data_IF_302972351959
#
_entry.id   IF_302972351959
#
_cell.length_a   1.000
_cell.length_b   1.000
_cell.length_c   1.000
_cell.angle_alpha   90.00
_cell.angle_beta   90.00
_cell.angle_gamma   90.00
#
_symmetry.space_group_name_H-M   'P 1'
#
loop_
_entity.id
_entity.type
_entity.pdbx_description
1 polymer ?
#
# COMPACT_ATOMS: atom_id res chain seq x y z
N UNK A 1 18.98 -19.24 27.13
CA UNK A 1 18.77 -17.94 27.02
C UNK A 1 19.53 -17.37 25.85
N UNK A 2 18.69 -17.48 24.63
CA UNK A 2 20.15 -16.10 23.20
C UNK A 2 19.12 -15.51 23.43
N UNK A 3 19.12 -14.29 23.81
CA UNK A 3 18.45 -12.66 23.52
C UNK A 3 18.78 -12.76 21.86
N UNK A 4 17.93 -12.77 21.22
CA UNK A 4 17.65 -12.27 19.61
C UNK A 4 17.93 -10.76 19.84
N UNK A 5 18.74 -10.31 19.22
CA UNK A 5 19.71 -9.11 19.16
C UNK A 5 18.78 -8.43 17.91
N UNK A 6 17.75 -7.40 18.30
CA UNK A 6 17.80 -6.88 16.81
C UNK A 6 18.49 -5.70 16.18
N UNK A 7 18.60 -6.68 15.01
CA UNK A 7 19.70 -5.76 14.24
C UNK A 7 19.32 -4.48 13.61
N UNK A 8 19.57 -3.58 14.12
CA UNK A 8 19.01 -2.01 13.54
C UNK A 8 19.88 -2.06 12.24
N UNK A 9 19.23 -1.46 11.10
CA UNK A 9 20.55 -1.11 9.73
C UNK A 9 20.56 0.16 9.74
N UNK A 10 21.76 0.87 10.02
CA UNK A 10 21.37 2.20 10.35
C UNK A 10 22.10 2.61 8.42
N UNK A 11 21.54 3.67 7.88
CA UNK A 11 22.54 3.69 6.98
C UNK A 11 23.73 4.28 7.20
N UNK A 12 24.86 4.39 6.17
CA UNK A 12 25.99 4.38 6.48
C UNK A 12 26.03 6.13 6.61
N UNK A 13 27.03 6.71 7.26
CA UNK A 13 26.53 8.18 7.74
C UNK A 13 27.19 9.23 6.13
N UNK A 14 26.57 8.97 5.33
CA UNK A 14 26.24 9.76 4.27
C UNK A 14 24.93 10.32 4.67
N UNK A 15 24.74 11.42 4.92
CA UNK A 15 23.75 12.60 5.02
C UNK A 15 22.68 12.36 4.06
N UNK A 16 22.08 11.04 4.06
CA UNK A 16 21.02 10.77 2.91
C UNK A 16 19.79 11.79 2.84
N UNK A 17 20.25 12.77 1.93
CA UNK A 17 18.92 13.37 1.77
C UNK A 17 17.49 13.07 1.83
N UNK A 18 16.91 13.61 2.89
CA UNK A 18 15.64 13.43 3.36
C UNK A 18 14.66 13.31 2.19
N UNK A 19 13.67 11.65 2.16
CA UNK A 19 12.98 11.64 0.97
C UNK A 19 11.90 12.61 1.09
N UNK A 20 11.36 12.87 0.06
CA UNK A 20 9.95 13.99 -0.06
C UNK A 20 8.93 12.70 -0.60
N UNK A 21 7.76 12.79 0.78
CA UNK A 21 6.70 11.84 0.42
C UNK A 21 5.97 11.88 -1.27
N UNK A 22 5.96 10.78 -1.41
CA UNK A 22 4.98 10.63 -3.01
C UNK A 22 3.97 11.60 -2.97
N UNK A 23 3.87 12.32 -4.27
CA UNK A 23 2.51 13.15 -4.31
C UNK A 23 1.50 12.48 -4.67
N UNK A 24 0.62 11.47 -4.08
CA UNK A 24 -0.33 11.18 -4.69
C UNK A 24 -1.68 11.83 -5.08
N UNK A 25 -1.57 13.32 -5.17
CA UNK A 25 -2.78 14.35 -5.59
C UNK A 25 -4.44 13.55 -5.63
N UNK A 26 -5.51 13.42 -6.01
CA UNK A 26 -6.27 12.84 -6.08
C UNK A 26 -6.58 11.70 -5.47
N UNK A 27 -5.41 11.04 -6.08
CA UNK A 27 -5.80 9.72 -5.75
C UNK A 27 -5.54 9.37 -3.72
N UNK A 28 -4.58 10.59 -3.57
CA UNK A 28 -4.64 10.45 -1.79
C UNK A 28 -5.86 10.68 -0.86
N UNK A 29 -7.02 10.56 -1.75
CA UNK A 29 -8.67 10.53 -0.61
C UNK A 29 -8.93 9.05 -0.64
N UNK A 30 -8.49 8.38 -1.52
CA UNK A 30 -9.01 6.83 -2.13
C UNK A 30 -8.36 6.08 -1.21
N UNK A 31 -9.09 5.03 -0.11
CA UNK A 31 -8.62 4.29 0.42
C UNK A 31 -8.30 2.88 -0.48
N UNK A 32 -9.42 2.49 -1.22
CA UNK A 32 -9.07 1.91 -2.45
C UNK A 32 -9.48 2.45 -4.18
N UNK A 33 -8.38 1.79 -4.84
CA UNK A 33 -8.56 2.41 -6.46
C UNK A 33 -7.93 1.43 -7.27
N UNK A 34 -8.47 1.21 -7.98
CA UNK A 34 -8.44 0.02 -9.20
C UNK A 34 -8.93 0.13 -10.55
N UNK A 35 -7.99 -0.53 -11.31
CA UNK A 35 -8.41 -0.23 -12.98
C UNK A 35 -9.44 -1.08 -13.23
N UNK A 36 -9.06 -2.25 -12.82
CA UNK A 36 -10.18 -4.07 -12.88
C UNK A 36 -10.90 -3.93 -12.21
N UNK A 37 -11.35 -3.31 -11.06
CA UNK A 37 -12.22 -3.64 -10.41
C UNK A 37 -11.87 -3.88 -9.03
N UNK A 38 -13.03 -4.55 -7.91
CA UNK A 38 -12.46 -4.57 -6.54
C UNK A 38 -13.42 -5.87 -5.96
N UNK A 39 -13.03 -7.27 -6.12
CA UNK A 39 -13.47 -8.26 -5.71
C UNK A 39 -13.19 -8.28 -4.14
N UNK A 40 -14.58 -8.92 -3.43
CA UNK A 40 -14.82 -9.23 -2.13
C UNK A 40 -15.50 -10.53 -1.83
N UNK A 41 -14.72 -10.84 -1.17
CA UNK A 41 -15.59 -12.66 -0.44
C UNK A 41 -15.63 -12.36 1.06
N UNK A 42 -16.76 -12.13 1.46
CA UNK A 42 -17.07 -12.30 2.72
C UNK A 42 -16.68 -10.39 2.90
N UNK A 43 -17.83 -9.83 3.78
CA UNK A 43 -17.54 -8.98 4.27
C UNK A 43 -16.61 -8.06 4.89
N UNK A 44 -16.06 -7.04 4.27
CA UNK A 44 -14.70 -6.01 4.87
C UNK A 44 -15.18 -4.92 5.58
N UNK A 45 -14.36 -3.93 5.99
CA UNK A 45 -14.78 -2.99 6.44
C UNK A 45 -13.75 -1.63 6.17
N UNK A 46 -14.52 -0.72 5.33
CA UNK A 46 -13.47 -0.10 4.59
C UNK A 46 -13.31 1.50 4.81
N UNK A 47 -12.44 2.01 5.94
CA UNK A 47 -12.78 3.56 6.12
C UNK A 47 -12.12 4.28 4.71
N UNK A 48 -12.74 5.25 4.11
CA UNK A 48 -12.27 6.18 2.62
C UNK A 48 -13.07 6.04 1.66
N UNK A 49 -12.58 6.79 0.73
CA UNK A 49 -13.34 6.23 -0.59
C UNK A 49 -13.03 5.22 -1.04
N UNK A 50 -14.01 4.57 -2.46
CA UNK A 50 -13.33 3.40 -2.98
C UNK A 50 -13.44 3.86 -4.12
N UNK A 51 -12.75 3.20 -5.43
CA UNK A 51 -13.49 3.37 -6.89
C UNK A 51 -12.54 2.81 -7.91
N UNK A 52 -13.17 2.61 -9.18
CA UNK A 52 -12.65 1.95 -9.70
C UNK A 52 -12.96 2.29 -11.33
N UNK A 53 -12.17 2.56 -12.22
CA UNK A 53 -12.19 3.03 -13.17
C UNK A 53 -10.54 2.52 -14.12
N UNK A 54 -11.03 2.20 -15.46
CA UNK A 54 -12.16 2.58 -16.30
C UNK A 54 -13.10 1.49 -16.60
N UNK A 55 -13.11 0.29 -15.97
CA UNK A 55 -13.69 -0.97 -15.98
C UNK A 55 -15.21 0.11 -15.12
N UNK A 56 -15.94 -0.77 -15.75
CA UNK A 56 -17.50 -0.91 -15.49
C UNK A 56 -17.68 -0.74 -13.85
N UNK A 57 -18.97 0.06 -13.53
CA UNK A 57 -19.31 0.28 -11.86
C UNK A 57 -19.64 -1.38 -10.97
N UNK A 58 -19.98 -2.56 -12.19
CA UNK A 58 -20.43 -3.51 -11.81
C UNK A 58 -19.24 -4.51 -11.39
N UNK A 59 -17.99 -4.35 -11.47
CA UNK A 59 -16.79 -4.61 -11.31
C UNK A 59 -16.48 -4.58 -9.95
N UNK A 60 -17.50 -3.54 -9.40
CA UNK A 60 -16.77 -3.18 -7.45
C UNK A 60 -17.91 -3.67 -6.76
N UNK A 61 -17.33 -5.03 -5.98
CA UNK A 61 -17.83 -6.16 -5.47
C UNK A 61 -17.84 -5.64 -4.02
N UNK A 62 -18.45 -4.67 -3.65
CA UNK A 62 -18.21 -3.90 -2.67
C UNK A 62 -19.91 -3.93 -1.78
N UNK A 63 -20.27 -4.25 -0.68
CA UNK A 63 -21.77 -4.04 -0.27
C UNK A 63 -21.63 -2.26 0.54
N UNK A 64 -23.07 -1.53 0.25
CA UNK A 64 -22.51 0.05 0.83
C UNK A 64 -22.82 -0.22 2.26
N UNK A 65 -22.75 -1.25 3.03
CA UNK A 65 -22.28 -1.67 4.66
C UNK A 65 -21.37 -1.59 4.72
N UNK A 66 -19.83 -1.37 3.89
CA UNK A 66 -19.21 -2.54 4.02
C UNK A 66 -17.69 -0.86 3.84
N UNK A 67 -18.72 -0.04 3.04
CA UNK A 67 -17.53 1.24 2.89
C UNK A 67 -18.12 2.48 3.91
N UNK A 68 -17.12 2.90 4.81
CA UNK A 68 -17.39 4.42 5.29
C UNK A 68 -16.79 5.39 4.77
N UNK A 69 -17.38 6.00 3.66
CA UNK A 69 -16.45 7.08 2.31
C UNK A 69 -17.92 6.60 1.18
N UNK A 70 -17.08 7.63 0.40
CA UNK A 70 -17.86 6.86 -0.87
C UNK A 70 -17.78 6.22 -1.85
N UNK A 71 -18.21 5.43 -2.58
CA UNK A 71 -17.57 4.53 -3.47
C UNK A 71 -18.02 5.37 -4.90
N UNK A 72 -17.21 5.20 -6.08
CA UNK A 72 -17.65 6.38 -6.75
C UNK A 72 -17.10 5.24 -8.06
N UNK A 73 -17.96 5.43 -8.98
CA UNK A 73 -18.29 4.01 -9.90
C UNK A 73 -18.09 5.22 -11.54
N UNK A 74 -18.03 4.65 -12.50
CA UNK A 74 -17.58 5.01 -14.18
C UNK A 74 -19.18 5.42 -14.74
N UNK A 75 -20.10 4.36 -14.02
CA UNK A 75 -21.57 4.19 -14.59
C UNK A 75 -22.66 3.85 -13.62
N UNK A 76 -23.70 3.89 -14.07
CA UNK A 76 -24.72 3.58 -12.93
C UNK A 76 -24.74 1.86 -12.83
N UNK A 77 -24.18 1.04 -13.02
CA UNK A 77 -24.06 -0.59 -13.11
C UNK A 77 -23.06 -0.67 -11.39
N UNK A 78 -22.89 0.24 -10.82
CA UNK A 78 -22.17 -0.04 -9.31
C UNK A 78 -23.09 -0.71 -8.68
N UNK A 79 -22.95 -0.75 -7.20
CA UNK A 79 -23.48 -0.82 -6.14
C UNK A 79 -24.34 0.82 -5.92
N UNK A 80 -25.93 0.37 -5.45
CA UNK A 80 -26.95 1.31 -5.50
C UNK A 80 -26.23 2.83 -4.83
N UNK A 81 -25.35 2.74 -3.66
CA UNK A 81 -25.38 3.90 -3.17
C UNK A 81 -24.04 4.60 -3.62
N UNK A 82 -23.53 3.80 -5.22
CA UNK A 82 -22.41 4.12 -5.48
C UNK A 82 -22.80 5.97 -6.53
N UNK A 83 -21.48 6.89 -6.43
CA UNK A 83 -21.94 7.84 -7.05
C UNK A 83 -21.07 8.01 -8.68
N UNK A 84 -21.86 8.23 -9.69
CA UNK A 84 -21.49 8.11 -10.88
C UNK A 84 -20.26 9.56 -11.40
N UNK A 85 -19.71 9.04 -11.10
CA UNK A 85 -18.33 9.98 -11.00
C UNK A 85 -16.75 9.78 -12.59
N UNK A 86 -17.39 9.71 -13.39
CA UNK A 86 -16.23 9.23 -13.93
C UNK A 86 -15.00 9.94 -14.56
N UNK A 87 -15.42 11.17 -14.35
CA UNK A 87 -14.00 12.52 -14.62
C UNK A 87 -13.24 12.18 -13.52
N UNK A 88 -13.68 12.26 -12.19
CA UNK A 88 -13.15 12.21 -11.26
C UNK A 88 -12.38 10.79 -10.86
N UNK A 89 -12.73 9.58 -11.58
CA UNK A 89 -12.30 8.30 -11.11
C UNK A 89 -10.95 8.56 -12.58
N UNK A 90 -10.91 9.27 -13.55
CA UNK A 90 -10.22 9.06 -14.54
C UNK A 90 -9.02 10.09 -14.28
N UNK A 91 -9.27 10.67 -13.79
CA UNK A 91 -8.15 12.08 -12.92
C UNK A 91 -7.45 11.17 -11.79
N UNK A 92 -8.14 10.44 -10.90
CA UNK A 92 -7.41 9.88 -9.78
C UNK A 92 -7.21 8.91 -10.34
N UNK A 93 -7.01 8.14 -11.27
CA UNK A 93 -6.70 6.91 -11.73
C UNK A 93 -5.14 6.97 -12.57
N UNK A 94 -5.31 8.58 -13.27
CA UNK A 94 -4.39 9.13 -13.63
C UNK A 94 -2.92 9.82 -12.72
N UNK A 95 -3.52 9.89 -11.57
CA UNK A 95 -2.64 10.54 -10.56
C UNK A 95 -1.59 9.08 -9.88
N UNK A 96 -2.95 7.69 -9.44
CA UNK A 96 -1.98 6.53 -9.60
C UNK A 96 -1.15 6.29 -10.03
N UNK A 97 -1.17 6.22 -11.37
CA UNK A 97 0.00 6.09 -12.43
C UNK A 97 1.03 6.79 -12.22
N UNK A 98 0.93 8.55 -12.02
CA UNK A 98 1.93 9.53 -11.69
C UNK A 98 2.74 9.20 -10.77
N UNK A 99 2.28 9.01 -9.41
CA UNK A 99 2.65 8.24 -7.91
C UNK A 99 3.21 7.67 -8.02
N UNK A 100 3.16 6.03 -8.91
CA UNK A 100 3.66 5.37 -8.96
C UNK A 100 5.08 5.69 -9.75
N UNK A 101 5.86 6.34 -10.86
CA UNK A 101 6.36 6.87 -11.41
C UNK A 101 7.28 7.92 -10.79
N UNK A 102 6.83 8.25 -10.53
CA UNK A 102 7.92 9.13 -9.11
C UNK A 102 8.38 8.53 -7.93
N UNK A 103 7.69 7.45 -7.22
CA UNK A 103 8.12 6.25 -6.52
C UNK A 103 9.07 5.02 -7.17
N UNK A 104 8.72 4.77 -8.76
CA UNK A 104 9.40 4.54 -9.06
C UNK A 104 11.02 4.89 -9.63
N UNK A 105 10.68 6.59 -10.17
CA UNK A 105 12.37 6.88 -10.49
C UNK A 105 12.57 7.33 -9.48
N UNK A 106 13.15 7.90 -8.14
CA UNK A 106 13.84 8.25 -7.05
C UNK A 106 14.85 7.92 -7.37
N UNK A 107 15.95 8.33 -6.99
CA UNK A 107 17.22 8.14 -7.90
C UNK A 107 18.42 7.88 -6.44
N UNK A 108 19.14 7.47 -6.27
CA UNK A 108 20.37 7.12 -5.01
C UNK A 108 19.21 6.97 -4.14
N UNK A 109 19.05 5.29 -4.15
CA UNK A 109 18.58 4.73 -3.16
C UNK A 109 19.90 4.93 -1.53
N UNK A 110 19.01 4.76 0.09
CA UNK A 110 20.17 4.39 0.20
C UNK A 110 20.77 3.04 0.79
N UNK A 111 19.49 2.26 0.44
CA UNK A 111 19.63 0.37 0.43
C UNK A 111 19.07 -0.15 -0.78
N UNK A 112 19.77 -0.77 -1.47
CA UNK A 112 19.84 -1.58 -2.26
C UNK A 112 20.56 -2.93 -2.05
N UNK A 113 18.95 -3.90 -2.86
CA UNK A 113 18.81 -5.50 -2.51
C UNK A 113 19.24 -5.93 -0.87
N UNK A 114 18.66 -4.87 0.15
CA UNK A 114 18.74 -4.99 1.29
C UNK A 114 18.18 -6.59 1.80
N UNK A 115 19.32 -7.69 2.45
CA UNK A 115 19.05 -8.85 2.97
C UNK A 115 18.32 -9.38 1.56
N UNK A 116 18.71 -9.39 0.35
CA UNK A 116 18.15 -10.14 -0.92
C UNK A 116 16.82 -10.00 -0.89
N UNK A 117 16.40 -9.50 -0.55
CA UNK A 117 14.46 -9.09 -0.78
C UNK A 117 13.72 -9.76 0.99
N UNK A 118 14.42 -10.12 2.29
CA UNK A 118 13.94 -10.84 3.19
C UNK A 118 13.89 -9.88 3.94
N UNK A 119 12.95 -9.09 4.17
CA UNK A 119 13.52 -7.77 5.28
C UNK A 119 12.42 -8.00 6.78
N UNK A 120 11.82 -9.01 6.95
CA UNK A 120 11.24 -10.08 7.79
C UNK A 120 12.67 -9.84 9.33
N UNK A 121 11.88 -8.99 10.49
CA UNK A 121 12.48 -8.97 11.51
C UNK A 121 13.54 -8.01 11.53
N UNK A 122 13.71 -7.12 10.18
CA UNK A 122 14.61 -6.16 10.30
C UNK A 122 13.71 -4.67 11.08
N UNK A 123 14.91 -3.56 11.49
CA UNK A 123 14.14 -2.45 11.46
C UNK A 123 14.74 -1.33 10.48
N UNK A 124 13.98 -0.98 9.96
CA UNK A 124 14.11 -0.41 8.86
C UNK A 124 14.43 1.86 9.12
N UNK A 125 14.97 2.02 8.84
CA UNK A 125 15.50 3.47 9.07
C UNK A 125 14.41 4.27 7.87
N UNK A 126 14.04 5.56 8.10
CA UNK A 126 13.94 6.30 6.68
C UNK A 126 14.83 6.63 5.80
N UNK A 127 14.13 6.54 4.74
CA UNK A 127 14.98 6.36 2.97
C UNK A 127 13.91 5.72 2.20
N UNK A 128 14.94 5.74 0.94
CA UNK A 128 14.46 5.11 -0.23
C UNK A 128 15.20 3.89 -0.30
N UNK A 129 14.89 2.80 -0.37
CA UNK A 129 15.11 1.42 -0.40
C UNK A 129 14.55 0.84 -2.13
N UNK A 130 15.89 0.16 -2.86
CA UNK A 130 15.27 -0.88 -4.09
C UNK A 130 15.99 -1.95 -4.07
N UNK A 131 14.93 -2.86 -4.38
CA UNK A 131 15.43 -4.29 -4.90
C UNK A 131 15.38 -4.27 -6.57
N UNK A 132 15.74 -4.61 -6.84
CA UNK A 132 15.91 -5.44 -8.12
C UNK A 132 15.08 -6.85 -8.15
N UNK A 133 14.56 -7.54 -7.70
CA UNK A 133 13.74 -8.68 -7.26
C UNK A 133 12.27 -8.69 -6.01
N UNK A 134 11.68 -9.92 -5.56
CA UNK A 134 10.94 -9.77 -4.80
C UNK A 134 11.51 -9.46 -3.45
N UNK A 135 9.94 -8.96 -2.37
CA UNK A 135 10.43 -9.03 -1.25
C UNK A 135 9.49 -9.71 -0.39
N UNK A 136 10.04 -10.18 0.54
CA UNK A 136 9.30 -11.27 1.51
C UNK A 136 9.36 -10.50 3.46
N UNK A 137 8.42 -9.98 3.48
CA UNK A 137 8.25 -9.84 4.90
C UNK A 137 7.53 -11.49 5.84
N UNK A 138 8.57 -12.52 6.09
CA UNK A 138 7.97 -13.72 6.76
C UNK A 138 8.19 -13.97 7.77
N UNK A 139 8.51 -12.56 8.93
CA UNK A 139 8.09 -12.06 9.90
C UNK A 139 8.03 -10.68 9.91
N UNK A 140 7.73 -10.45 11.83
CA UNK A 140 7.60 -8.80 11.78
C UNK A 140 8.49 -7.64 11.12
N UNK A 141 8.32 -6.42 10.64
CA UNK A 141 8.99 -5.76 10.62
C UNK A 141 8.72 -4.19 11.05
N UNK A 142 9.39 -3.92 11.57
CA UNK A 142 9.20 -2.26 12.23
C UNK A 142 10.16 -1.10 11.45
N UNK A 143 8.94 0.30 11.40
CA UNK A 143 9.48 1.02 10.64
C UNK A 143 9.58 1.82 11.55
N UNK A 144 11.41 2.78 11.92
CA UNK A 144 11.40 3.37 13.02
C UNK A 144 11.84 4.65 12.38
N UNK A 145 11.50 5.70 13.05
CA UNK A 145 11.27 7.05 13.18
C UNK A 145 10.38 8.27 13.70
N UNK A 146 10.56 9.51 12.80
CA UNK A 146 9.64 10.40 13.52
C UNK A 146 8.86 10.61 12.96
N UNK A 147 7.63 11.47 13.01
CA UNK A 147 6.47 11.87 12.44
C UNK A 147 6.29 12.17 10.94
N UNK A 148 7.30 12.85 10.48
CA UNK A 148 8.02 13.37 9.22
C UNK A 148 8.57 12.83 8.10
N UNK A 149 9.12 11.45 8.98
CA UNK A 149 10.03 10.87 8.16
C UNK A 149 9.60 9.86 6.99
N UNK A 150 10.24 9.73 5.92
CA UNK A 150 9.49 8.97 4.53
C UNK A 150 10.35 7.78 4.29
N UNK A 151 9.77 6.45 3.96
CA UNK A 151 9.77 5.58 3.56
C UNK A 151 9.37 4.81 2.44
N UNK A 152 10.63 4.98 1.05
CA UNK A 152 9.82 5.02 -0.38
C UNK A 152 10.76 3.16 -0.13
N UNK A 153 10.06 2.38 -0.98
CA UNK A 153 10.04 1.22 -1.36
C UNK A 153 10.29 0.65 -2.73
N UNK A 154 11.47 0.38 -3.56
CA UNK A 154 10.92 0.30 -4.77
C UNK A 154 11.24 -1.04 -5.21
N UNK A 155 10.04 -2.42 -5.36
CA UNK A 155 10.61 -3.59 -5.48
C UNK A 155 10.31 -3.63 -7.27
N UNK A 156 11.06 -4.42 -8.28
CA UNK A 156 10.73 -4.97 -9.35
C UNK A 156 9.92 -5.70 -9.34
N UNK A 157 9.73 -7.02 -8.37
CA UNK A 157 9.49 -8.13 -7.98
C UNK A 157 7.96 -7.75 -7.38
N UNK A 158 7.57 -8.76 -6.70
CA UNK A 158 6.28 -9.22 -6.44
C UNK A 158 6.71 -8.30 -4.82
N UNK A 159 6.02 -8.08 -3.52
CA UNK A 159 5.95 -8.12 -2.14
C UNK A 159 4.46 -8.80 -1.60
N UNK A 160 5.38 -9.63 -0.72
CA UNK A 160 4.61 -10.68 0.06
C UNK A 160 4.91 -10.64 1.27
N UNK A 161 3.80 -10.65 2.27
CA UNK A 161 3.52 -10.58 3.69
C UNK A 161 2.86 -12.34 3.94
N UNK A 162 3.72 -12.35 4.62
CA UNK A 162 3.64 -13.94 5.16
C UNK A 162 2.04 -13.73 6.85
N UNK A 163 1.54 -14.94 6.70
CA UNK A 163 -0.09 -14.81 7.74
C UNK A 163 0.43 -14.08 9.17
N UNK A 164 -0.22 -13.45 9.68
CA UNK A 164 -0.14 -13.37 10.67
C UNK A 164 1.62 -12.67 11.25
N UNK A 165 1.67 -11.78 10.42
CA UNK A 165 2.90 -10.92 10.26
C UNK A 165 2.26 -9.44 10.11
N UNK A 166 3.62 -8.46 10.78
CA UNK A 166 3.06 -7.38 10.77
C UNK A 166 4.06 -6.01 10.48
N UNK A 167 3.64 -5.37 9.85
CA UNK A 167 4.40 -4.20 9.15
C UNK A 167 4.47 -3.44 10.77
N UNK A 168 4.97 -2.79 11.55
CA UNK A 168 5.04 -1.80 12.14
C UNK A 168 5.60 -0.17 12.65
N UNK A 169 4.94 0.22 13.11
CA UNK A 169 5.48 2.08 13.03
C UNK A 169 5.71 2.00 14.48
N UNK A 170 7.61 2.98 14.31
CA UNK A 170 8.11 2.91 16.10
C UNK A 170 8.70 4.55 15.65
N UNK A 171 9.03 5.07 16.61
CA UNK A 171 9.91 6.28 16.93
C UNK A 171 8.78 7.77 17.01
N UNK A 172 7.53 7.32 16.02
CA UNK A 172 6.39 8.27 15.67
C UNK A 172 6.09 8.46 14.41
N UNK A 173 6.84 7.29 13.46
CA UNK A 173 6.72 7.02 12.15
C UNK A 173 5.11 7.18 11.93
N UNK A 174 4.66 7.71 10.78
CA UNK A 174 3.03 7.32 10.28
C UNK A 174 3.05 6.96 8.75
N UNK A 175 2.11 6.38 8.98
CA UNK A 175 1.76 5.08 7.65
C UNK A 175 1.44 6.13 6.40
N UNK A 176 0.69 7.32 6.99
CA UNK A 176 0.58 8.52 5.53
C UNK A 176 2.29 8.80 4.79
N UNK A 177 3.50 8.42 5.47
CA UNK A 177 4.76 8.74 4.54
C UNK A 177 5.53 7.56 4.27
N UNK A 178 4.59 6.33 4.34
CA UNK A 178 5.40 5.08 4.07
C UNK A 178 4.61 4.85 2.61
N UNK A 179 5.82 4.42 1.50
CA UNK A 179 4.80 3.96 0.20
C UNK A 179 5.30 2.75 -0.21
N UNK A 180 4.53 2.20 -0.54
CA UNK A 180 5.60 0.64 -1.31
C UNK A 180 4.95 0.68 -2.48
N UNK A 181 6.47 0.83 -3.46
CA UNK A 181 5.74 0.91 -5.10
C UNK A 181 6.32 -0.92 -5.38
N UNK A 182 5.77 -1.32 -6.35
CA UNK A 182 5.97 -2.77 -6.57
C UNK A 182 5.64 -3.01 -8.28
N UNK A 183 6.23 -3.27 -8.87
CA UNK A 183 6.27 -3.99 -10.43
C UNK A 183 5.17 -5.25 -10.55
N UNK A 184 5.32 -5.73 -9.63
CA UNK A 184 4.71 -7.65 -9.39
C UNK A 184 3.53 -7.04 -8.25
N UNK A 185 2.75 -7.95 -8.24
CA UNK A 185 1.48 -8.32 -7.29
C UNK A 185 1.97 -8.09 -5.59
N UNK A 186 1.26 -7.73 -4.66
CA UNK A 186 1.23 -7.47 -3.89
C UNK A 186 0.08 -8.76 -2.97
N UNK A 187 0.47 -9.47 -2.12
CA UNK A 187 -0.09 -10.02 -1.22
C UNK A 187 0.11 -9.88 0.41
N UNK A 188 -0.88 -9.81 0.84
CA UNK A 188 -1.22 -9.53 2.52
C UNK A 188 -1.60 -10.72 3.04
N UNK A 189 -0.89 -11.47 3.59
CA UNK A 189 -1.14 -12.99 4.22
C UNK A 189 -2.13 -12.73 4.92
N UNK A 190 -3.00 -14.22 5.69
CA UNK A 190 -4.27 -14.18 6.38
C UNK A 190 -3.24 -13.80 7.77
N UNK A 191 -5.08 -12.70 8.25
CA UNK A 191 -4.45 -11.88 9.61
C UNK A 191 -3.11 -11.09 9.82
N UNK A 192 -2.30 -10.79 8.60
CA UNK A 192 -1.34 -9.69 8.55
C UNK A 192 -1.95 -8.44 8.51
N UNK A 193 -1.25 -7.59 9.28
CA UNK A 193 -0.95 -5.86 9.59
C UNK A 193 -0.16 -5.04 8.71
N UNK A 194 -0.62 -4.30 8.00
CA UNK A 194 0.33 -3.24 6.71
C UNK A 194 0.16 -2.38 7.04
N UNK A 195 1.44 -1.46 7.29
CA UNK A 195 1.13 0.18 7.09
C UNK A 195 1.62 0.76 5.84
N UNK A 196 1.17 2.22 5.17
CA UNK A 196 1.65 2.71 4.68
C UNK A 196 0.76 2.33 2.99
N UNK A 197 1.22 3.58 1.76
CA UNK A 197 0.30 3.25 0.73
C UNK A 197 0.97 2.19 -0.21
N UNK A 198 0.18 1.21 -0.45
CA UNK A 198 0.56 0.40 -1.67
C UNK A 198 0.35 1.13 -2.98
N UNK A 199 1.31 1.50 -4.11
CA UNK A 199 1.29 1.67 -5.47
C UNK A 199 1.91 0.34 -6.18
N UNK A 200 0.95 -0.57 -6.32
CA UNK A 200 0.89 -1.81 -7.28
C UNK A 200 0.96 -1.49 -8.75
N UNK A 201 1.66 -2.59 -9.69
CA UNK A 201 1.63 -2.16 -10.93
C UNK A 201 0.45 -3.06 -11.49
N UNK A 202 0.06 -3.93 -11.04
CA UNK A 202 -0.42 -5.37 -11.10
C UNK A 202 -1.83 -5.41 -9.79
N UNK A 203 -2.13 -6.56 -9.50
CA UNK A 203 -2.94 -6.77 -8.27
C UNK A 203 -2.63 -6.73 -7.11
N UNK A 204 -3.56 -6.41 -5.80
CA UNK A 204 -3.17 -6.28 -4.64
C UNK A 204 -4.23 -7.18 -4.20
N UNK A 205 -3.47 -8.58 -3.52
CA UNK A 205 -4.33 -9.28 -2.98
C UNK A 205 -4.61 -9.13 -1.07
N UNK A 206 -5.68 -8.99 -0.60
CA UNK A 206 -5.45 -9.36 0.60
C UNK A 206 -5.78 -10.47 1.22
N UNK A 207 -5.81 -11.94 2.09
CA UNK A 207 -6.06 -12.52 2.28
C UNK A 207 -7.04 -12.69 3.46
N UNK A 208 -7.17 -13.60 3.85
CA UNK A 208 -8.40 -13.65 4.89
C UNK A 208 -7.99 -12.68 6.09
N UNK A 209 -8.89 -11.94 6.51
CA UNK A 209 -8.79 -11.38 7.81
C UNK A 209 -7.52 -10.12 7.95
N UNK A 210 -7.02 -10.04 6.48
CA UNK A 210 -5.89 -9.02 6.53
C UNK A 210 -6.23 -7.26 6.83
N UNK A 211 -5.51 -6.38 7.30
CA UNK A 211 -5.82 -5.55 7.92
C UNK A 211 -4.61 -4.44 7.00
N UNK A 212 -5.14 -3.36 6.56
CA UNK A 212 -4.02 -1.57 6.90
C UNK A 212 -4.20 -0.56 6.95
N UNK A 213 -3.38 -0.02 7.69
CA UNK A 213 -3.82 1.48 7.89
C UNK A 213 -2.75 1.83 6.75
N UNK A 214 -3.84 2.38 5.54
CA UNK A 214 -3.15 2.71 4.53
C UNK A 214 -3.76 2.91 3.13
N UNK A 215 -3.56 2.59 2.14
CA UNK A 215 -4.10 2.90 0.53
C UNK A 215 -3.49 1.49 -0.54
N UNK A 216 -4.66 1.10 -0.69
CA UNK A 216 -4.29 0.15 -2.25
C UNK A 216 -4.95 0.57 -2.96
N UNK A 217 -3.54 1.09 -3.79
CA UNK A 217 -3.45 1.89 -5.65
C UNK A 217 -2.72 0.87 -6.28
N UNK A 218 -3.89 0.15 -6.74
CA UNK A 218 -3.55 -0.97 -7.88
C UNK A 218 -4.08 -0.59 -9.41
N UNK A 219 -2.94 -0.71 -10.03
CA UNK A 219 -2.88 -0.64 -11.86
C UNK A 219 -3.96 -1.84 -12.21
N UNK A 220 -4.25 -2.82 -11.83
CA UNK A 220 -5.42 -3.90 -12.57
C UNK A 220 -6.05 -3.96 -11.15
N UNK A 221 -6.42 -5.30 -10.56
CA UNK A 221 -7.43 -5.32 -9.43
C UNK A 221 -7.32 -5.31 -7.73
N UNK A 222 -8.31 -5.04 -7.21
CA UNK A 222 -7.88 -5.53 -6.02
C UNK A 222 -8.81 -6.52 -5.14
N UNK A 223 -8.40 -7.50 -4.60
CA UNK A 223 -8.96 -8.81 -4.09
C UNK A 223 -9.19 -8.26 -2.47
N UNK A 224 -10.25 -9.00 -1.69
CA UNK A 224 -10.85 -8.35 -0.60
C UNK A 224 -11.17 -9.96 0.03
N UNK A 225 -11.06 -10.54 1.42
CA UNK A 225 -11.62 -11.24 2.14
C UNK A 225 -11.55 -11.03 3.81
N UNK A 226 -12.56 -10.45 4.09
CA UNK A 226 -13.15 -10.20 5.61
C UNK A 226 -12.29 -9.08 5.83
N UNK A 227 -11.49 -8.21 5.08
CA UNK A 227 -10.64 -7.28 5.67
C UNK A 227 -10.86 -6.35 5.70
N UNK A 228 -9.81 -5.64 6.51
CA UNK A 228 -10.42 -3.96 7.22
C UNK A 228 -8.77 -3.24 6.55
N UNK A 229 -9.76 -2.13 5.76
CA UNK A 229 -8.62 -0.92 5.48
C UNK A 229 -9.23 0.27 5.81
N UNK A 230 -8.22 0.93 6.46
CA UNK A 230 -8.15 2.35 7.03
C UNK A 230 -7.28 3.15 6.41
N UNK A 231 -8.27 4.56 5.90
CA UNK A 231 -7.44 5.67 4.92
C UNK A 231 -6.62 6.40 6.51
N UNK A 232 -4.87 6.56 6.20
CA UNK A 232 -4.12 7.14 7.31
C UNK A 232 -5.13 8.55 7.13
N UNK A 233 -4.64 9.11 8.25
CA UNK A 233 -5.14 10.57 9.00
C UNK A 233 -4.38 11.66 7.84
N UNK A 234 -4.42 12.44 7.85
CA UNK A 234 -3.35 13.59 7.10
C UNK A 234 -2.74 14.10 7.63
#
# INVERSE_FOLDING_TARGET
MVAAGTTVVSANTVTAAAQAPVNLRSAGTFAILSQSGVTDVYASAIKGDVGASPITGAAIGLACSEVTGTIFAVDAAGPPCAVTAPTILTTAVGDVGAAYLDAEGRTFPNFVDLDAGEIGGLTLAPGLYKWNTDVNISTDVTLSGGPTDVWIFQIAGTLDQAAAKNVTLAGGAQAKNVFWQSAGAVTLGTTAHFEGTILSKTMIAMKTGASTNGRLLAQTAVTLQMNTVTLPAL
#
